data_IF_897727266647
#
_entry.id   IF_897727266647
#
_cell.length_a   1.000
_cell.length_b   1.000
_cell.length_c   1.000
_cell.angle_alpha   90.00
_cell.angle_beta   90.00
_cell.angle_gamma   90.00
#
_symmetry.space_group_name_H-M   'P 1'
#
loop_
_entity.id
_entity.type
_entity.pdbx_description
1 polymer ?
#
# COMPACT_ATOMS: atom_id res chain seq x y z
N UNK A 1 19.15 1.39 -26.17
CA UNK A 1 18.91 2.11 -24.29
C UNK A 1 19.10 0.85 -23.82
N UNK A 2 19.88 1.54 -22.21
CA UNK A 2 20.30 0.69 -21.35
C UNK A 2 18.59 0.03 -20.97
N UNK A 3 18.87 -1.37 -20.33
CA UNK A 3 17.93 -2.13 -19.69
C UNK A 3 17.37 -1.70 -18.40
N UNK A 4 16.73 -1.91 -17.74
CA UNK A 4 16.35 -1.48 -16.51
C UNK A 4 16.98 -1.87 -15.53
N UNK A 5 17.71 -2.90 -15.50
CA UNK A 5 19.23 -3.56 -14.53
C UNK A 5 20.42 -2.41 -14.79
N UNK A 6 20.67 -1.91 -16.34
CA UNK A 6 22.07 -1.85 -16.43
C UNK A 6 21.47 0.25 -15.70
N UNK A 7 20.59 0.42 -16.14
CA UNK A 7 20.15 1.74 -15.69
C UNK A 7 20.42 1.69 -14.31
N UNK A 8 20.00 0.96 -13.40
CA UNK A 8 20.24 1.46 -11.45
C UNK A 8 21.31 1.22 -11.49
N UNK A 9 22.21 0.68 -12.26
CA UNK A 9 23.73 0.27 -11.72
C UNK A 9 24.47 1.59 -11.67
N UNK A 10 25.37 2.01 -10.35
CA UNK A 10 25.66 2.50 -10.15
C UNK A 10 24.78 4.19 -9.53
N UNK A 11 23.41 3.71 -9.82
CA UNK A 11 22.58 4.74 -9.09
C UNK A 11 22.09 4.72 -7.30
N UNK A 12 22.23 5.76 -6.85
CA UNK A 12 21.76 5.87 -5.40
C UNK A 12 20.13 6.20 -5.30
N UNK A 13 19.23 5.25 -4.87
CA UNK A 13 18.08 5.19 -4.62
C UNK A 13 17.54 5.83 -2.98
N UNK A 14 16.18 6.61 -2.82
CA UNK A 14 16.07 6.80 -1.40
C UNK A 14 14.30 6.30 -1.86
N UNK A 15 14.00 5.69 -0.86
CA UNK A 15 12.85 4.77 -0.46
C UNK A 15 12.29 5.27 0.69
N UNK A 16 11.18 5.91 0.31
CA UNK A 16 10.32 5.95 2.06
C UNK A 16 9.15 4.90 1.93
N UNK A 17 8.83 4.60 3.59
CA UNK A 17 8.03 3.55 3.71
C UNK A 17 9.00 2.16 3.21
N UNK A 18 10.24 1.75 3.34
CA UNK A 18 11.22 0.39 3.29
C UNK A 18 11.16 -0.25 3.91
N UNK A 19 10.65 -0.04 5.16
CA UNK A 19 10.10 -0.95 5.95
C UNK A 19 8.69 -1.40 6.46
N UNK A 20 8.01 -0.98 5.35
CA UNK A 20 6.59 -1.57 5.02
C UNK A 20 6.16 -2.48 3.89
N UNK A 21 5.04 -3.29 3.79
CA UNK A 21 4.82 -4.16 3.10
C UNK A 21 6.25 -4.25 1.73
N UNK A 22 5.20 -3.24 0.84
CA UNK A 22 5.98 -2.83 -0.64
C UNK A 22 7.33 -2.78 -0.45
N UNK A 23 7.52 -1.39 0.35
CA UNK A 23 9.21 -0.90 0.48
C UNK A 23 10.32 -2.31 0.97
N UNK A 24 10.00 -3.13 1.33
CA UNK A 24 10.69 -4.17 1.91
C UNK A 24 10.97 -5.18 0.35
N UNK A 25 9.83 -5.57 0.05
CA UNK A 25 9.54 -6.40 -1.55
C UNK A 25 10.52 -5.34 -2.90
N UNK A 26 10.35 -3.67 -2.23
CA UNK A 26 11.02 -2.99 -3.56
C UNK A 26 12.78 -2.83 -2.83
N UNK A 27 12.89 -2.83 -2.21
CA UNK A 27 14.43 -3.08 -1.14
C UNK A 27 15.07 -4.01 -2.05
N UNK A 28 14.39 -4.88 -1.69
CA UNK A 28 15.02 -7.16 -1.70
C UNK A 28 15.48 -7.02 -3.59
N UNK A 29 13.91 -6.68 -4.22
CA UNK A 29 14.11 -6.50 -5.53
C UNK A 29 15.36 -5.84 -6.13
N UNK A 30 15.77 -4.56 -5.65
CA UNK A 30 16.28 -3.80 -6.08
C UNK A 30 17.92 -4.37 -6.27
N UNK A 31 18.20 -4.95 -4.93
CA UNK A 31 19.59 -5.49 -4.33
C UNK A 31 19.49 -7.06 -5.58
N UNK A 32 18.60 -7.94 -5.56
CA UNK A 32 18.56 -8.96 -6.12
C UNK A 32 18.71 -8.67 -7.90
N UNK A 33 17.96 -7.97 -8.65
CA UNK A 33 17.54 -8.06 -9.85
C UNK A 33 18.80 -6.60 -10.51
N UNK A 34 19.06 -5.86 -9.55
CA UNK A 34 20.04 -4.70 -10.02
C UNK A 34 21.44 -4.73 -9.48
N UNK A 35 22.40 -5.95 -8.78
CA UNK A 35 23.30 -5.74 -7.89
C UNK A 35 24.29 -5.23 -7.98
N UNK A 36 24.21 -4.10 -9.03
CA UNK A 36 25.17 -3.18 -9.26
C UNK A 36 24.47 -1.70 -8.53
N UNK A 37 23.04 -1.88 -8.30
CA UNK A 37 22.74 -0.63 -7.51
C UNK A 37 23.97 0.09 -6.51
N UNK A 38 24.38 1.37 -6.35
CA UNK A 38 25.38 1.65 -5.40
C UNK A 38 25.00 1.56 -4.27
N UNK A 39 23.49 2.42 -3.99
CA UNK A 39 23.27 2.33 -2.50
C UNK A 39 21.51 3.12 -2.33
N UNK A 40 21.12 1.99 -1.32
CA UNK A 40 19.56 2.37 -1.06
C UNK A 40 19.66 2.78 0.37
N UNK A 41 18.76 3.94 -0.04
CA UNK A 41 18.70 5.44 1.05
C UNK A 41 17.61 4.85 1.55
N UNK A 42 16.98 4.55 2.86
CA UNK A 42 15.87 4.27 3.73
C UNK A 42 15.76 5.23 4.69
N UNK A 43 14.82 6.22 4.58
CA UNK A 43 13.70 6.95 5.59
C UNK A 43 13.50 5.91 6.42
N UNK A 44 13.67 5.93 7.92
CA UNK A 44 13.43 4.99 9.07
C UNK A 44 13.09 5.74 10.31
N UNK A 45 11.67 5.66 10.13
CA UNK A 45 10.68 6.22 11.35
C UNK A 45 11.38 6.14 12.73
N UNK A 46 11.77 6.89 13.62
CA UNK A 46 12.09 6.69 15.05
C UNK A 46 11.08 5.86 15.75
N UNK A 47 11.13 4.86 16.81
CA UNK A 47 10.19 4.01 17.71
C UNK A 47 10.70 3.74 18.98
N UNK A 48 9.96 4.09 20.10
CA UNK A 48 10.11 4.16 21.35
C UNK A 48 10.72 2.79 21.76
N UNK A 49 11.99 2.52 22.17
CA UNK A 49 12.31 1.16 22.73
C UNK A 49 13.09 0.53 21.38
N UNK A 50 13.21 1.48 20.43
CA UNK A 50 13.80 0.28 19.33
C UNK A 50 14.59 1.52 18.14
N UNK A 51 15.73 1.14 18.43
CA UNK A 51 17.03 2.37 17.77
C UNK A 51 16.74 1.74 15.81
N UNK A 52 16.67 2.70 15.08
CA UNK A 52 16.72 2.51 13.57
C UNK A 52 17.88 1.55 13.05
N UNK A 53 19.19 1.11 13.53
CA UNK A 53 19.63 -0.19 13.06
C UNK A 53 19.02 -1.42 13.57
N UNK A 54 18.56 -1.62 14.77
CA UNK A 54 17.67 -2.57 15.16
C UNK A 54 16.55 -2.69 14.42
N UNK A 55 15.51 -1.81 13.75
CA UNK A 55 14.61 -1.81 13.00
C UNK A 55 15.17 -2.53 12.02
N UNK A 56 16.45 -2.05 11.15
CA UNK A 56 16.64 -2.44 9.92
C UNK A 56 17.46 -3.63 9.79
N UNK A 57 18.14 -4.04 11.30
CA UNK A 57 18.62 -5.09 11.12
C UNK A 57 17.69 -6.16 11.33
N UNK A 58 15.79 -5.87 11.67
CA UNK A 58 15.52 -6.99 11.78
C UNK A 58 14.73 -7.21 10.44
N UNK A 59 14.61 -6.10 9.76
CA UNK A 59 13.73 -5.99 8.50
C UNK A 59 14.42 -6.73 7.83
N UNK A 60 16.12 -6.84 7.51
CA UNK A 60 17.47 -7.91 6.99
C UNK A 60 17.55 -9.27 7.05
N UNK A 61 16.57 -9.47 8.37
CA UNK A 61 16.35 -11.21 8.87
C UNK A 61 15.25 -11.65 8.28
N UNK A 62 14.00 -10.82 7.66
CA UNK A 62 13.39 -11.38 7.19
C UNK A 62 13.28 -12.63 6.09
N UNK A 63 12.94 -13.76 5.83
CA UNK A 63 12.70 -14.59 5.17
C UNK A 63 12.90 -13.60 3.68
N UNK A 64 12.24 -12.99 3.23
CA UNK A 64 11.76 -12.18 2.07
C UNK A 64 13.77 -11.92 1.63
N UNK A 65 14.86 -11.96 2.19
CA UNK A 65 16.16 -11.40 1.63
C UNK A 65 16.62 -12.30 1.90
N UNK A 66 16.29 -13.80 2.42
CA UNK A 66 17.06 -15.00 2.30
C UNK A 66 17.99 -15.12 0.98
N UNK A 67 17.72 -15.13 -0.14
CA UNK A 67 18.21 -15.51 -1.56
C UNK A 67 19.17 -14.46 -1.78
N UNK A 68 18.85 -13.00 -1.46
CA UNK A 68 19.94 -11.94 -1.85
C UNK A 68 21.05 -12.36 -0.88
N UNK A 69 20.94 -12.25 0.77
CA UNK A 69 21.59 -12.42 1.45
C UNK A 69 22.15 -13.97 1.40
N UNK A 70 22.13 -15.13 0.75
CA UNK A 70 22.84 -15.70 0.10
C UNK A 70 23.84 -15.56 -1.19
N UNK A 71 23.36 -14.95 -2.25
CA UNK A 71 23.98 -14.38 -3.03
C UNK A 71 25.49 -12.86 -2.80
N UNK A 72 24.95 -12.34 -1.58
CA UNK A 72 25.73 -11.25 -1.55
C UNK A 72 25.34 -10.71 0.34
N UNK A 73 26.75 -12.07 0.64
CA UNK A 73 26.57 -12.02 2.28
C UNK A 73 26.66 -10.14 2.89
N UNK A 74 27.73 -9.40 2.18
CA UNK A 74 27.40 -7.72 2.25
C UNK A 74 26.87 -6.56 1.51
N UNK A 75 25.38 -7.42 1.28
CA UNK A 75 24.45 -6.74 0.79
C UNK A 75 23.93 -5.78 1.63
N UNK A 76 23.89 -5.80 3.00
CA UNK A 76 23.53 -4.99 4.17
C UNK A 76 24.41 -3.73 4.15
N UNK A 77 25.69 -3.86 3.46
CA UNK A 77 26.36 -2.60 3.42
C UNK A 77 25.79 -1.71 2.44
N UNK A 78 24.96 -1.75 1.54
CA UNK A 78 24.12 -0.84 0.69
C UNK A 78 23.14 -0.53 1.05
N UNK A 79 22.59 -0.76 2.34
CA UNK A 79 21.02 0.01 3.06
C UNK A 79 22.01 0.83 3.50
N UNK A 80 21.59 2.52 3.65
CA UNK A 80 22.00 3.30 4.19
C UNK A 80 20.40 3.66 4.91
N UNK A 81 20.91 4.09 5.97
CA UNK A 81 19.11 4.56 6.64
C UNK A 81 19.36 5.58 7.42
N UNK A 82 18.34 6.82 7.45
CA UNK A 82 18.53 7.75 7.51
C UNK A 82 17.08 8.25 8.79
N UNK A 83 17.41 8.51 9.63
CA UNK A 83 16.48 8.89 10.85
C UNK A 83 15.53 10.03 10.06
N UNK A 84 14.00 9.64 9.85
CA UNK A 84 13.04 10.41 9.42
C UNK A 84 11.86 10.49 10.16
N UNK A 85 10.85 11.34 10.75
CA UNK A 85 9.59 11.43 11.10
C UNK A 85 8.75 12.10 10.15
N UNK A 86 8.17 11.53 9.40
CA UNK A 86 7.40 12.44 8.24
C UNK A 86 6.22 13.30 8.41
N UNK A 87 5.55 13.15 9.44
CA UNK A 87 4.81 14.09 10.09
C UNK A 87 5.41 15.34 10.84
N UNK A 88 6.54 15.58 10.94
CA UNK A 88 7.51 16.44 11.69
C UNK A 88 8.11 16.88 10.83
N UNK A 89 7.80 19.04 10.91
CA UNK A 89 8.94 19.37 9.61
C UNK A 89 9.96 19.45 9.04
N UNK A 90 10.06 19.45 8.14
CA UNK A 90 11.19 19.31 7.44
C UNK A 90 11.95 17.67 8.00
N UNK A 91 10.87 16.66 7.28
CA UNK A 91 10.35 15.55 7.74
C UNK A 91 11.49 15.47 8.72
N UNK A 92 11.57 15.96 9.80
CA UNK A 92 12.92 15.63 10.83
C UNK A 92 13.67 15.03 10.73
N UNK A 93 14.25 15.39 9.49
CA UNK A 93 16.06 15.02 8.49
C UNK A 93 17.32 15.50 9.09
N UNK A 94 18.14 14.96 9.60
CA UNK A 94 19.30 15.95 10.15
C UNK A 94 20.57 17.14 9.18
N UNK A 95 20.65 18.14 9.43
CA UNK A 95 21.03 18.82 8.15
C UNK A 95 21.61 17.87 7.50
N UNK A 96 22.62 17.00 8.23
CA UNK A 96 24.14 16.25 7.97
C UNK A 96 23.31 15.39 6.06
N UNK A 97 22.54 14.93 7.15
CA UNK A 97 21.97 14.00 6.13
C UNK A 97 20.90 14.56 5.22
N UNK A 98 20.31 15.93 5.16
CA UNK A 98 20.01 16.59 3.93
C UNK A 98 20.67 16.77 3.00
N UNK A 99 22.07 16.88 3.54
CA UNK A 99 23.23 17.35 2.64
C UNK A 99 23.69 15.98 1.86
N UNK A 100 23.84 15.22 2.27
CA UNK A 100 24.10 13.82 1.58
C UNK A 100 23.30 13.42 1.17
N UNK A 101 21.76 13.46 1.17
CA UNK A 101 21.05 13.08 0.55
C UNK A 101 20.75 13.93 -1.04
N UNK A 102 20.83 15.56 -0.97
CA UNK A 102 20.80 16.61 -2.07
C UNK A 102 22.31 16.18 -3.14
N UNK A 103 23.34 15.93 -2.67
CA UNK A 103 24.43 15.32 -2.95
C UNK A 103 24.60 14.21 -4.02
N UNK A 104 23.70 13.05 -3.52
CA UNK A 104 23.74 11.69 -3.80
C UNK A 104 22.52 11.35 -4.86
N UNK A 105 21.29 12.01 -4.55
CA UNK A 105 20.36 10.32 -5.01
C UNK A 105 19.97 10.60 -6.37
N UNK A 106 19.86 9.77 -6.86
CA UNK A 106 19.45 9.79 -8.06
C UNK A 106 18.09 9.27 -8.60
N UNK A 107 17.14 9.25 -7.99
CA UNK A 107 15.92 8.07 -7.50
C UNK A 107 15.13 8.21 -6.59
N UNK A 108 13.95 8.84 -6.02
CA UNK A 108 13.19 8.59 -4.96
C UNK A 108 12.09 7.59 -5.35
N UNK A 109 11.77 6.82 -4.79
CA UNK A 109 10.25 6.03 -4.84
C UNK A 109 9.42 6.87 -3.48
N UNK A 110 8.38 7.59 -3.30
CA UNK A 110 7.50 7.75 -2.06
C UNK A 110 6.50 6.49 -1.90
N UNK A 111 7.27 5.22 -1.39
CA UNK A 111 5.61 4.56 -0.79
C UNK A 111 5.27 4.60 0.51
N UNK A 112 5.78 5.50 1.43
CA UNK A 112 4.94 5.78 2.39
C UNK A 112 4.08 6.91 2.27
N UNK A 113 2.75 5.70 3.01
CA UNK A 113 1.35 6.29 3.64
C UNK A 113 0.99 5.71 5.08
N UNK A 114 -0.17 6.93 5.38
CA UNK A 114 -1.31 5.93 6.04
C UNK A 114 -1.90 5.17 5.05
N UNK A 115 -2.42 3.77 5.26
CA UNK A 115 -3.18 3.05 4.74
C UNK A 115 -4.55 2.48 5.48
N UNK A 116 -4.47 3.26 6.85
CA UNK A 116 -5.85 3.00 7.76
C UNK A 116 -7.16 3.72 7.02
N UNK A 117 -8.11 2.88 7.52
CA UNK A 117 -9.57 3.78 6.71
C UNK A 117 -9.95 4.55 7.33
N UNK A 118 -10.11 4.36 9.09
CA UNK A 118 -10.59 4.98 10.09
C UNK A 118 -9.55 6.16 10.47
N UNK A 119 -8.46 6.34 9.89
CA UNK A 119 -7.64 7.78 10.17
C UNK A 119 -8.39 9.07 10.40
N UNK A 120 -8.29 9.80 11.26
CA UNK A 120 -8.64 11.15 11.49
C UNK A 120 -7.91 11.94 10.48
N UNK A 121 -8.85 12.71 10.11
CA UNK A 121 -8.40 13.46 8.40
C UNK A 121 -7.21 14.27 8.63
N UNK A 122 -6.70 15.25 10.12
CA UNK A 122 -5.99 15.92 9.98
C UNK A 122 -4.60 15.00 10.16
N UNK A 123 -4.37 13.95 10.39
CA UNK A 123 -3.65 12.76 10.54
C UNK A 123 -3.33 12.23 9.00
N UNK A 124 -4.51 12.02 8.38
CA UNK A 124 -4.17 11.45 7.10
C UNK A 124 -3.66 12.40 6.39
N UNK A 125 -3.91 13.81 6.16
CA UNK A 125 -3.61 15.05 5.46
C UNK A 125 -2.32 15.34 5.69
N UNK A 126 -1.93 15.14 7.01
CA UNK A 126 -0.51 15.27 7.48
C UNK A 126 0.48 14.40 6.58
N UNK A 127 0.58 13.11 6.97
CA UNK A 127 1.24 11.86 6.28
C UNK A 127 1.44 12.07 4.70
N UNK A 128 -0.18 11.96 4.41
CA UNK A 128 -0.61 11.63 2.92
C UNK A 128 0.21 13.02 1.88
N UNK A 129 -0.22 14.08 2.35
CA UNK A 129 -0.44 15.29 1.57
C UNK A 129 0.71 15.98 2.15
N UNK A 130 0.80 16.55 3.70
CA UNK A 130 1.99 17.41 3.89
C UNK A 130 3.40 17.13 4.07
N UNK A 131 3.51 15.94 3.89
CA UNK A 131 5.04 14.98 4.21
C UNK A 131 5.22 14.93 2.84
N UNK A 132 4.29 14.70 1.80
CA UNK A 132 4.84 15.01 0.14
C UNK A 132 5.04 16.19 -0.18
N UNK A 133 4.32 17.06 0.16
CA UNK A 133 4.96 18.36 -0.17
C UNK A 133 6.44 18.48 0.01
N UNK A 134 6.70 18.24 1.40
CA UNK A 134 8.05 18.91 2.37
C UNK A 134 9.18 17.41 1.41
N UNK A 135 8.72 16.50 1.00
CA UNK A 135 9.48 15.70 0.32
C UNK A 135 9.65 16.09 -0.97
N UNK A 136 8.96 16.67 -1.68
CA UNK A 136 9.05 17.18 -2.82
C UNK A 136 9.80 18.66 -3.32
N UNK A 137 9.87 19.00 -1.93
CA UNK A 137 10.81 20.06 -1.38
C UNK A 137 12.30 19.79 -1.10
N UNK A 138 12.26 18.78 -0.69
CA UNK A 138 13.48 18.17 -0.68
C UNK A 138 14.16 17.67 -1.59
N UNK A 139 13.62 16.98 -2.55
CA UNK A 139 13.81 16.18 -3.99
C UNK A 139 14.46 17.67 -5.03
N UNK A 140 13.61 18.65 -4.71
CA UNK A 140 13.99 19.31 -5.97
C UNK A 140 15.25 20.38 -5.42
N UNK A 141 16.10 20.14 -4.33
CA UNK A 141 17.59 20.24 -3.82
C UNK A 141 18.27 19.05 -4.56
N UNK A 142 18.12 17.94 -4.61
CA UNK A 142 18.78 17.15 -5.14
C UNK A 142 19.75 17.06 -6.55
N UNK A 143 20.76 17.37 -6.07
CA UNK A 143 21.45 17.98 -7.89
C UNK A 143 21.68 16.41 -9.01
N UNK A 144 21.14 15.38 -8.61
CA UNK A 144 21.65 14.21 -9.16
C UNK A 144 19.89 13.90 -10.29
N UNK A 145 18.74 14.04 -9.30
CA UNK A 145 17.31 13.62 -9.54
C UNK A 145 17.29 13.61 -10.73
N UNK A 146 16.85 12.33 -11.29
CA UNK A 146 16.69 11.72 -12.32
C UNK A 146 15.21 11.35 -12.75
N UNK A 147 14.15 10.97 -11.44
CA UNK A 147 12.70 10.68 -11.26
C UNK A 147 12.33 10.35 -9.72
N UNK A 148 11.32 11.05 -9.50
CA UNK A 148 10.40 10.87 -8.78
C UNK A 148 8.93 9.90 -8.68
N UNK A 149 8.96 8.94 -8.04
CA UNK A 149 8.15 7.96 -8.25
C UNK A 149 7.42 8.00 -6.95
N UNK A 150 6.08 8.59 -7.02
CA UNK A 150 4.91 8.46 -5.91
C UNK A 150 4.03 7.19 -6.47
N UNK A 151 3.65 6.48 -5.25
CA UNK A 151 2.73 5.34 -5.13
C UNK A 151 1.61 6.03 -4.47
N UNK A 152 0.40 6.33 -5.55
CA UNK A 152 -0.90 6.00 -4.79
C UNK A 152 -1.64 4.97 -4.73
N UNK A 153 -3.16 5.19 -5.06
CA UNK A 153 -3.86 3.80 -4.99
C UNK A 153 -5.37 3.85 -6.18
N UNK A 154 -4.95 3.30 -6.76
CA UNK A 154 -6.30 3.07 -7.68
C UNK A 154 -7.95 3.44 -7.39
N UNK A 155 -7.66 3.15 -5.58
CA UNK A 155 -9.24 3.65 -5.42
C UNK A 155 -8.85 5.30 -4.57
N UNK A 156 -7.59 6.05 -5.12
CA UNK A 156 -7.86 7.25 -4.93
C UNK A 156 -9.11 8.15 -5.98
N UNK A 157 -9.40 7.40 -6.76
CA UNK A 157 -10.62 8.22 -7.38
C UNK A 157 -11.73 7.91 -7.54
N UNK A 158 -12.23 6.06 -6.37
CA UNK A 158 -13.21 5.24 -6.40
C UNK A 158 -14.66 6.10 -6.05
N UNK A 159 -15.04 7.32 -6.12
CA UNK A 159 -16.43 7.66 -6.16
C UNK A 159 -16.71 8.16 -7.59
N UNK A 160 -15.40 7.79 -8.59
CA UNK A 160 -16.21 7.21 -9.87
C UNK A 160 -16.02 5.99 -10.68
N UNK A 161 -16.72 5.44 -11.56
CA UNK A 161 -17.05 4.20 -12.24
C UNK A 161 -15.56 4.06 -12.81
N UNK A 162 -15.51 4.99 -13.70
CA UNK A 162 -14.62 5.12 -14.63
C UNK A 162 -13.75 5.75 -14.45
N UNK A 163 -12.06 5.59 -13.85
CA UNK A 163 -10.94 5.99 -13.76
C UNK A 163 -10.09 6.26 -14.91
N UNK A 164 -9.64 7.31 -15.32
CA UNK A 164 -8.49 7.18 -16.42
C UNK A 164 -6.78 7.25 -15.51
N UNK A 165 -5.89 7.47 -16.67
CA UNK A 165 -4.43 7.92 -16.09
C UNK A 165 -4.39 8.95 -16.20
N UNK A 166 -5.13 9.95 -15.43
CA UNK A 166 -5.23 11.28 -15.44
C UNK A 166 -5.13 11.91 -13.95
N UNK A 167 -4.48 12.98 -13.60
CA UNK A 167 -4.70 13.57 -12.29
C UNK A 167 -5.86 14.26 -12.06
N UNK A 168 -7.08 13.91 -11.40
CA UNK A 168 -8.21 14.50 -11.26
C UNK A 168 -7.83 15.59 -10.45
N UNK A 169 -8.59 16.82 -10.89
CA UNK A 169 -8.30 18.19 -9.14
C UNK A 169 -9.53 18.04 -8.47
N UNK A 170 -9.14 18.42 -7.33
CA UNK A 170 -9.43 18.39 -6.46
C UNK A 170 -10.63 19.64 -6.17
N UNK A 171 -11.58 18.99 -5.11
CA UNK A 171 -12.81 20.11 -5.27
C UNK A 171 -12.13 21.32 -4.03
N UNK A 172 -11.30 21.48 -3.75
CA UNK A 172 -10.76 22.14 -2.63
C UNK A 172 -9.08 22.15 -3.13
N UNK A 173 -8.65 23.27 -3.24
CA UNK A 173 -7.08 23.12 -2.99
C UNK A 173 -6.54 22.98 -1.98
N UNK A 174 -5.39 21.98 -2.26
CA UNK A 174 -4.66 21.53 -0.57
C UNK A 174 -3.90 22.80 -0.05
N UNK A 175 -3.61 23.73 -0.15
CA UNK A 175 -3.02 24.66 0.47
C UNK A 175 -3.89 25.35 1.25
N UNK A 176 -5.10 25.64 0.71
CA UNK A 176 -6.61 26.51 1.47
C UNK A 176 -7.03 25.43 2.14
N UNK A 177 -6.77 24.05 2.40
CA UNK A 177 -7.32 23.32 3.10
C UNK A 177 -6.78 22.46 4.16
N UNK A 178 -5.31 22.89 3.75
CA UNK A 178 -4.17 23.06 4.99
C UNK A 178 -4.08 23.64 6.02
N UNK A 179 -4.05 24.88 5.29
CA UNK A 179 -4.12 26.25 6.18
C UNK A 179 -5.70 26.69 7.14
N UNK A 180 -6.87 25.61 6.79
CA UNK A 180 -8.21 25.79 7.49
C UNK A 180 -8.20 25.34 8.53
N UNK A 181 -7.57 23.81 8.26
CA UNK A 181 -7.62 22.93 9.34
C UNK A 181 -5.93 22.66 10.25
N UNK A 182 -5.74 23.58 10.38
CA UNK A 182 -4.34 23.69 10.82
C UNK A 182 -4.84 23.85 12.46
N UNK A 183 -5.78 25.40 12.16
CA UNK A 183 -6.45 26.09 13.19
C UNK A 183 -7.67 25.36 14.12
N UNK A 184 -8.29 24.32 13.54
CA UNK A 184 -9.53 24.23 13.54
C UNK A 184 -8.92 22.76 14.04
N UNK A 185 -10.21 23.19 15.77
CA UNK A 185 -10.33 21.70 16.55
C UNK A 185 -10.06 20.44 16.15
N UNK A 186 -9.67 19.12 16.43
CA UNK A 186 -10.29 18.22 16.10
C UNK A 186 -11.49 17.41 16.10
N UNK A 187 -12.17 18.59 16.81
CA UNK A 187 -14.02 18.12 16.88
C UNK A 187 -14.49 18.05 16.18
N UNK A 188 -14.29 19.72 15.40
CA UNK A 188 -14.63 20.09 14.26
C UNK A 188 -14.11 19.98 12.86
N UNK A 189 -13.03 19.55 13.02
CA UNK A 189 -12.64 18.86 11.85
C UNK A 189 -13.31 17.45 11.87
N UNK A 190 -13.61 16.79 12.97
CA UNK A 190 -14.23 15.32 12.50
C UNK A 190 -16.09 15.61 12.37
N UNK A 191 -16.22 16.65 12.67
CA UNK A 191 -17.65 16.79 12.39
C UNK A 191 -17.88 17.55 10.61
N UNK A 192 -16.86 18.03 10.17
CA UNK A 192 -16.97 18.61 8.63
C UNK A 192 -15.98 17.49 8.05
N UNK A 193 -15.70 16.37 8.45
CA UNK A 193 -14.92 15.39 7.76
C UNK A 193 -15.34 15.06 6.12
N UNK A 194 -16.85 14.14 6.91
CA UNK A 194 -17.86 13.96 5.86
C UNK A 194 -18.02 14.59 4.70
N UNK A 195 -18.48 15.99 5.24
CA UNK A 195 -18.52 17.26 3.76
C UNK A 195 -17.41 17.24 2.99
N UNK A 196 -16.27 17.44 3.75
CA UNK A 196 -14.60 17.42 3.06
C UNK A 196 -14.54 16.22 2.06
N UNK A 197 -14.75 15.36 2.73
CA UNK A 197 -14.27 13.89 1.57
C UNK A 197 -15.64 13.39 0.65
N UNK A 198 -17.01 13.75 0.80
CA UNK A 198 -17.72 13.94 -0.07
C UNK A 198 -18.11 12.57 -0.34
N UNK A 199 -18.07 12.07 -1.66
CA UNK A 199 -18.82 10.84 -2.12
C UNK A 199 -18.02 9.49 -2.41
N UNK A 200 -16.84 9.86 -0.92
CA UNK A 200 -15.65 8.93 -0.75
C UNK A 200 -15.70 8.54 0.39
N UNK A 201 -15.32 6.81 0.35
CA UNK A 201 -15.73 6.10 1.59
C UNK A 201 -14.81 6.62 2.86
N UNK A 202 -13.78 7.13 2.56
CA UNK A 202 -12.81 7.41 3.91
C UNK A 202 -11.97 8.80 3.65
N UNK A 203 -10.95 9.04 4.26
CA UNK A 203 -10.00 9.92 4.39
C UNK A 203 -8.79 9.44 3.55
N UNK A 204 -8.72 8.08 3.63
CA UNK A 204 -7.74 8.08 2.80
C UNK A 204 -7.52 7.62 1.28
N UNK A 205 -8.50 7.67 0.73
CA UNK A 205 -8.89 7.93 -0.72
C UNK A 205 -9.14 9.14 -0.81
N UNK A 206 -9.62 10.05 0.02
CA UNK A 206 -8.79 11.80 -0.63
C UNK A 206 -7.85 12.36 -0.45
N UNK A 207 -7.36 12.04 0.72
CA UNK A 207 -5.89 11.89 1.01
C UNK A 207 -4.73 11.82 -0.61
N UNK A 208 -5.00 10.56 -0.88
CA UNK A 208 -4.01 9.67 -1.99
C UNK A 208 -4.70 10.77 -3.07
N UNK A 209 -6.01 11.17 -3.16
CA UNK A 209 -6.30 12.10 -4.52
C UNK A 209 -5.82 13.41 -4.29
N UNK A 210 -5.27 13.80 -3.03
CA UNK A 210 -5.18 15.42 -2.94
C UNK A 210 -3.89 15.15 -3.05
N UNK A 211 -2.75 14.47 -3.01
CA UNK A 211 -1.11 13.76 -2.68
C UNK A 211 -0.87 14.17 -4.26
N UNK A 212 -1.43 13.00 -5.60
CA UNK A 212 -1.54 13.24 -6.66
C UNK A 212 -1.76 14.55 -6.92
N UNK A 213 -2.55 15.30 -6.70
CA UNK A 213 -2.70 17.22 -7.27
C UNK A 213 -1.10 17.90 -6.37
N UNK A 214 -0.95 17.52 -5.54
CA UNK A 214 0.29 18.53 -4.57
C UNK A 214 1.45 17.59 -5.55
N UNK A 215 1.47 16.29 -6.02
CA UNK A 215 2.48 16.30 -6.50
C UNK A 215 2.82 16.28 -8.79
N UNK A 216 1.83 17.05 -8.77
CA UNK A 216 1.53 17.21 -10.49
C UNK A 216 1.84 18.81 -9.96
N UNK A 217 1.66 19.68 -9.33
CA UNK A 217 2.44 20.65 -9.52
C UNK A 217 3.71 21.38 -9.13
N UNK A 218 4.30 20.18 -9.00
CA UNK A 218 5.56 19.75 -9.13
C UNK A 218 6.09 19.55 -10.42
N UNK A 219 5.56 19.07 -11.52
CA UNK A 219 6.32 18.48 -12.65
C UNK A 219 7.25 19.45 -13.78
N UNK A 220 6.68 20.72 -13.07
CA UNK A 220 7.72 21.42 -14.76
C UNK A 220 8.95 21.67 -13.46
N UNK A 221 9.62 21.17 -12.37
CA UNK A 221 10.77 20.96 -11.53
C UNK A 221 11.50 20.03 -11.84
N UNK A 222 10.46 18.19 -11.73
CA UNK A 222 10.52 17.33 -11.25
C UNK A 222 10.51 16.72 -12.21
N UNK A 223 10.69 15.12 -12.78
CA UNK A 223 10.39 14.53 -13.47
C UNK A 223 9.79 13.32 -12.79
N UNK A 224 8.38 13.16 -13.02
CA UNK A 224 7.45 12.36 -11.57
C UNK A 224 6.69 11.34 -12.17
N UNK A 225 6.61 10.17 -12.38
CA UNK A 225 5.36 9.14 -12.22
C UNK A 225 4.75 9.15 -10.95
N UNK A 226 3.50 8.61 -11.07
CA UNK A 226 2.57 8.61 -10.37
C UNK A 226 2.20 7.12 -10.48
N UNK A 227 2.11 5.46 -9.52
CA UNK A 227 1.57 4.45 -9.51
C UNK A 227 0.55 4.64 -8.78
N UNK A 228 -0.84 3.83 -9.15
CA UNK A 228 -1.91 3.93 -8.57
C UNK A 228 -2.21 1.73 -8.45
N UNK A 229 -1.49 1.63 -7.52
CA UNK A 229 -2.11 -0.08 -7.02
C UNK A 229 -3.08 -0.08 -6.58
N UNK A 230 -4.45 -1.38 -6.83
CA UNK A 230 -5.23 -1.78 -6.39
C UNK A 230 -4.90 -2.18 -5.13
N UNK A 231 -5.79 -3.31 -4.70
CA UNK A 231 -5.09 -3.94 -3.24
C UNK A 231 -4.41 -5.03 -3.42
N UNK A 232 -3.01 -4.47 -2.54
CA UNK A 232 -1.85 -5.20 -2.61
C UNK A 232 -1.96 -6.33 -2.09
N UNK A 233 -1.77 -7.77 -2.83
CA UNK A 233 -1.95 -8.76 -2.14
C UNK A 233 -0.70 -9.82 -1.72
N UNK A 234 -0.39 -10.64 -1.69
CA UNK A 234 1.21 -11.63 -1.63
C UNK A 234 1.48 -11.69 -2.89
N UNK A 235 2.82 -12.22 -2.60
CA UNK A 235 3.31 -12.32 -4.03
C UNK A 235 2.97 -13.55 -5.00
N UNK A 236 2.87 -13.05 -6.10
CA UNK A 236 2.79 -14.61 -6.99
C UNK A 236 3.68 -15.58 -7.13
N UNK A 237 4.93 -14.34 -7.68
CA UNK A 237 6.36 -15.42 -7.67
C UNK A 237 7.74 -14.44 -7.21
N UNK A 238 7.80 -13.29 -7.04
CA UNK A 238 9.01 -13.32 -6.59
C UNK A 238 9.08 -12.43 -5.39
N UNK A 239 9.94 -12.44 -4.02
CA UNK A 239 10.69 -13.41 -4.16
C UNK A 239 10.64 -15.27 -3.72
N UNK A 240 9.68 -15.44 -3.05
CA UNK A 240 8.67 -16.49 -3.50
C UNK A 240 7.39 -16.43 -3.54
N UNK A 241 6.12 -17.38 -3.72
CA UNK A 241 5.08 -17.31 -4.19
C UNK A 241 4.18 -17.14 -2.67
N UNK A 242 3.43 -16.26 -2.52
CA UNK A 242 2.37 -16.18 -1.22
C UNK A 242 2.89 -15.50 -0.03
N UNK A 243 4.48 -14.43 -0.47
CA UNK A 243 4.60 -13.61 0.75
C UNK A 243 4.08 -12.49 1.23
N UNK A 244 3.96 -12.56 2.62
CA UNK A 244 3.25 -11.65 3.11
C UNK A 244 3.53 -11.18 4.30
N UNK A 245 3.22 -10.34 5.15
CA UNK A 245 4.20 -10.09 6.13
C UNK A 245 3.00 -9.23 6.91
N UNK A 246 2.04 -9.08 6.23
CA UNK A 246 1.13 -8.03 7.12
C UNK A 246 -0.25 -8.57 7.32
N UNK A 247 -1.61 -8.09 8.19
CA UNK A 247 -2.59 -8.59 8.04
C UNK A 247 -3.45 -7.50 7.78
N UNK A 248 -3.62 -6.43 7.20
CA UNK A 248 -4.11 -5.35 6.64
C UNK A 248 -4.82 -5.46 5.50
N UNK A 249 -6.17 -4.79 5.54
CA UNK A 249 -7.13 -5.24 4.27
C UNK A 249 -7.55 -6.68 4.22
N UNK A 250 -8.34 -7.31 2.98
CA UNK A 250 -8.10 -8.44 2.61
C UNK A 250 -7.75 -9.66 3.31
N UNK A 251 -6.39 -9.52 3.39
CA UNK A 251 -5.09 -10.81 3.95
C UNK A 251 -5.66 -10.90 5.80
N UNK A 252 -5.97 -9.85 6.66
CA UNK A 252 -6.87 -10.28 7.88
C UNK A 252 -7.95 -10.84 7.38
N UNK A 253 -8.80 -10.60 6.65
CA UNK A 253 -9.97 -11.37 6.32
C UNK A 253 -9.85 -12.98 5.65
N UNK A 254 -8.74 -12.99 5.24
CA UNK A 254 -9.02 -14.50 5.15
C UNK A 254 -8.29 -15.14 5.83
N UNK A 255 -7.72 -14.76 6.63
CA UNK A 255 -6.97 -15.76 7.96
C UNK A 255 -8.20 -15.43 8.73
N UNK A 256 -9.05 -14.69 9.17
CA UNK A 256 -10.13 -14.82 9.84
C UNK A 256 -11.14 -15.93 9.87
N UNK A 257 -11.08 -15.87 8.21
CA UNK A 257 -12.13 -17.10 7.39
C UNK A 257 -11.44 -18.28 7.87
N UNK A 258 -9.76 -18.84 7.09
CA UNK A 258 -9.16 -19.64 7.40
C UNK A 258 -8.80 -20.13 8.96
N UNK A 259 -9.26 -19.07 9.92
CA UNK A 259 -9.00 -19.55 11.45
C UNK A 259 -10.89 -20.13 11.81
N UNK A 260 -11.72 -19.79 11.26
CA UNK A 260 -12.89 -20.59 11.19
C UNK A 260 -13.94 -19.45 12.44
N UNK A 261 -12.84 -18.25 12.51
CA UNK A 261 -13.30 -17.21 12.63
C UNK A 261 -14.67 -16.40 12.34
N UNK A 262 -14.17 -16.37 11.18
CA UNK A 262 -15.73 -15.59 10.12
C UNK A 262 -16.63 -16.66 9.33
N UNK A 263 -17.32 -16.73 9.47
CA UNK A 263 -18.35 -17.32 8.70
C UNK A 263 -19.18 -16.73 7.76
N UNK A 264 -19.65 -15.40 8.04
CA UNK A 264 -20.27 -14.50 6.66
C UNK A 264 -19.80 -13.41 6.97
N UNK A 265 -19.93 -12.76 5.70
CA UNK A 265 -19.46 -11.48 4.89
C UNK A 265 -20.06 -11.07 3.73
N UNK A 266 -20.58 -9.57 4.21
CA UNK A 266 -21.32 -9.21 2.85
C UNK A 266 -20.63 -8.53 1.60
N UNK A 267 -20.20 -8.81 0.53
CA UNK A 267 -20.03 -8.58 -0.85
C UNK A 267 -20.31 -8.69 -1.92
N UNK A 268 -21.19 -7.83 -3.04
CA UNK A 268 -20.97 -8.35 -4.63
C UNK A 268 -20.36 -9.09 -5.17
N UNK A 269 -20.92 -10.37 -4.89
CA UNK A 269 -20.16 -11.52 -5.75
C UNK A 269 -20.33 -11.48 -6.94
N UNK A 270 -20.69 -10.62 -7.79
CA UNK A 270 -20.39 -10.26 -9.24
C UNK A 270 -19.60 -9.19 -9.66
N UNK A 271 -19.19 -8.46 -8.08
CA UNK A 271 -18.28 -7.45 -8.33
C UNK A 271 -16.26 -8.13 -8.29
N UNK A 272 -15.73 -7.66 -8.91
CA UNK A 272 -14.54 -7.59 -9.30
C UNK A 272 -13.88 -7.46 -7.93
N UNK A 273 -13.15 -8.12 -7.54
CA UNK A 273 -11.88 -7.84 -6.53
C UNK A 273 -10.44 -8.13 -7.52
N UNK A 274 -9.98 -6.75 -7.53
CA UNK A 274 -9.33 -6.47 -7.85
C UNK A 274 -7.86 -6.43 -6.63
N UNK A 275 -7.35 -7.81 -6.69
CA UNK A 275 -6.23 -7.97 -5.92
C UNK A 275 -5.07 -8.04 -6.79
N UNK A 276 -4.39 -7.55 -6.46
CA UNK A 276 -2.79 -7.23 -7.51
C UNK A 276 -1.47 -7.73 -6.44
N UNK A 277 -0.60 -8.65 -7.13
CA UNK A 277 0.44 -9.67 -6.47
C UNK A 277 1.58 -8.15 -6.23
N UNK A 278 1.68 -8.22 -4.55
CA UNK A 278 3.34 -7.23 -4.69
C UNK A 278 4.26 -6.90 -5.65
N UNK A 279 4.17 -8.50 -6.13
CA UNK A 279 5.88 -8.07 -6.43
C UNK A 279 5.77 -7.76 -8.46
N UNK A 280 4.73 -8.01 -8.94
CA UNK A 280 3.96 -6.99 -10.01
C UNK A 280 3.73 -5.72 -9.74
N UNK A 281 3.70 -4.95 -8.96
CA UNK A 281 3.35 -3.84 -8.48
C UNK A 281 4.83 -3.53 -8.32
N UNK A 282 5.98 -3.56 -7.49
CA UNK A 282 6.99 -3.61 -7.71
C UNK A 282 7.99 -3.34 -9.39
N UNK A 283 7.84 -5.19 -9.65
CA UNK A 283 8.33 -4.81 -11.50
C UNK A 283 7.84 -3.41 -11.91
N UNK A 284 6.87 -3.29 -11.48
CA UNK A 284 6.19 -1.70 -12.30
C UNK A 284 6.73 -0.59 -11.98
N UNK A 285 6.86 -0.95 -10.52
CA UNK A 285 7.24 0.48 -9.89
C UNK A 285 8.91 1.10 -10.28
N UNK A 286 9.82 -0.28 -10.74
CA UNK A 286 10.80 -0.12 -11.39
C UNK A 286 11.13 0.09 -12.89
N UNK A 287 10.25 -0.27 -13.79
CA UNK A 287 9.92 -0.09 -14.93
C UNK A 287 9.47 1.79 -14.87
N UNK A 288 8.23 1.79 -14.41
CA UNK A 288 8.35 3.12 -14.05
C UNK A 288 9.47 4.23 -13.75
N UNK A 289 9.96 3.99 -13.14
CA UNK A 289 11.56 5.13 -12.24
C UNK A 289 12.80 4.76 -13.34
N UNK A 290 12.54 4.02 -14.40
CA UNK A 290 13.62 4.24 -14.95
C UNK A 290 12.97 4.51 -16.86
N UNK A 291 11.46 4.17 -16.59
CA UNK A 291 10.68 4.76 -17.76
C UNK A 291 11.48 6.73 -17.61
N UNK A 292 10.44 6.71 -16.57
CA UNK A 292 10.50 8.40 -15.83
C UNK A 292 11.88 8.94 -16.22
N UNK A 293 12.92 8.24 -16.26
CA UNK A 293 14.45 8.75 -15.79
C UNK A 293 15.05 9.09 -17.54
N UNK A 294 14.46 8.14 -18.11
CA UNK A 294 15.59 7.46 -19.77
C UNK A 294 14.07 9.09 -20.34
N UNK A 295 12.98 8.81 -20.08
CA UNK A 295 12.18 9.26 -21.51
C UNK A 295 11.85 10.67 -20.92
N UNK A 296 11.77 10.95 -19.73
CA UNK A 296 11.60 12.27 -19.60
C UNK A 296 9.95 13.20 -20.17
N UNK A 297 8.49 12.36 -19.59
CA UNK A 297 7.68 13.01 -20.26
C UNK A 297 7.81 14.28 -19.54
N UNK A 298 7.15 14.65 -20.53
CA UNK A 298 7.05 16.35 -20.77
C UNK A 298 5.72 16.24 -19.41
N UNK A 299 4.73 15.88 -18.99
CA UNK A 299 3.77 15.62 -18.54
C UNK A 299 3.96 14.38 -17.15
N UNK A 300 3.67 14.66 -16.16
CA UNK A 300 3.20 13.41 -15.27
C UNK A 300 2.61 12.30 -15.30
N UNK A 301 3.06 10.80 -15.92
CA UNK A 301 2.16 9.85 -16.25
C UNK A 301 2.05 9.18 -15.10
N UNK A 302 0.36 8.57 -14.96
CA UNK A 302 -0.08 7.89 -13.73
C UNK A 302 -0.32 6.56 -14.70
N UNK A 303 0.11 5.07 -13.58
CA UNK A 303 0.08 4.21 -14.27
C UNK A 303 -0.68 3.70 -12.96
N UNK A 304 -2.04 3.07 -13.47
CA UNK A 304 -3.22 2.06 -12.80
C UNK A 304 -3.19 0.60 -13.13
N UNK A 305 -1.70 -0.04 -11.62
CA UNK A 305 -1.49 -0.87 -10.93
C UNK A 305 -2.81 -1.94 -11.20
N UNK A 306 -3.55 -2.44 -12.08
CA UNK A 306 -4.83 -3.04 -11.36
C UNK A 306 -5.14 -4.52 -12.38
N UNK A 307 -5.58 -5.50 -11.88
CA UNK A 307 -5.86 -6.68 -12.04
C UNK A 307 -7.20 -6.66 -13.12
N UNK A 308 -8.52 -5.81 -12.21
CA UNK A 308 -9.23 -6.52 -12.87
C UNK A 308 -9.90 -5.94 -14.26
N UNK A 309 -8.82 -5.03 -15.32
CA UNK A 309 -9.62 -4.62 -16.37
C UNK A 309 -9.27 -5.92 -17.65
N UNK A 310 -7.89 -6.60 -17.06
CA UNK A 310 -7.27 -7.42 -17.97
C UNK A 310 -7.24 -8.91 -17.39
N UNK A 311 -7.82 -9.64 -16.42
CA UNK A 311 -7.84 -10.38 -16.08
C UNK A 311 -8.73 -10.58 -14.10
N UNK A 312 -9.91 -10.47 -14.39
CA UNK A 312 -11.00 -10.12 -13.38
C UNK A 312 -10.71 -11.43 -12.68
N UNK A 313 -11.09 -11.21 -11.06
CA UNK A 313 -11.69 -12.05 -10.18
C UNK A 313 -12.82 -11.84 -9.35
N UNK A 314 -13.75 -12.49 -9.25
CA UNK A 314 -14.80 -11.44 -8.52
C UNK A 314 -14.86 -12.55 -6.93
N UNK A 315 -15.75 -11.86 -5.91
CA UNK A 315 -15.79 -11.88 -4.73
C UNK A 315 -16.50 -13.41 -4.40
N UNK A 316 -17.36 -14.08 -5.40
CA UNK A 316 -18.10 -15.12 -5.77
C UNK A 316 -17.04 -16.42 -5.82
N UNK A 317 -15.51 -15.73 -6.60
CA UNK A 317 -14.64 -17.04 -6.87
C UNK A 317 -13.70 -17.15 -5.59
N UNK A 318 -13.53 -16.02 -4.97
CA UNK A 318 -12.61 -15.56 -3.42
C UNK A 318 -13.40 -16.73 -2.61
N UNK A 319 -14.43 -16.81 -2.46
CA UNK A 319 -14.17 -17.53 -1.27
C UNK A 319 -14.66 -18.82 -1.08
N UNK A 320 -14.73 -19.40 -2.86
CA UNK A 320 -13.93 -20.91 -2.91
C UNK A 320 -12.84 -20.99 -2.83
N UNK A 321 -12.36 -20.45 -3.30
CA UNK A 321 -10.49 -20.79 -3.17
C UNK A 321 -10.00 -20.16 -2.00
N UNK A 322 -10.28 -19.55 -1.57
CA UNK A 322 -9.57 -19.39 0.17
C UNK A 322 -10.31 -20.13 1.18
N UNK A 323 -11.67 -20.94 0.55
CA UNK A 323 -12.00 -21.77 1.77
C UNK A 323 -11.31 -23.46 1.39
N UNK A 324 -11.51 -23.68 0.11
CA UNK A 324 -10.73 -24.59 -0.49
C UNK A 324 -9.23 -24.81 0.17
N UNK A 325 -8.43 -23.97 -0.14
CA UNK A 325 -7.05 -23.62 0.33
C UNK A 325 -6.77 -23.61 1.69
N UNK A 326 -8.02 -23.44 3.05
CA UNK A 326 -7.55 -23.46 3.73
C UNK A 326 -7.88 -25.06 4.14
N UNK A 327 -8.72 -25.67 3.75
CA UNK A 327 -9.48 -26.88 4.27
C UNK A 327 -8.20 -28.03 3.37
N UNK A 328 -7.39 -27.45 2.24
CA UNK A 328 -6.32 -28.72 2.37
C UNK A 328 -4.97 -28.21 3.37
N UNK A 329 -4.82 -27.18 3.95
CA UNK A 329 -3.49 -26.45 4.63
C UNK A 329 -4.34 -26.02 5.91
N UNK A 330 -5.00 -26.55 6.59
CA UNK A 330 -5.05 -25.99 8.11
C UNK A 330 -4.55 -24.92 8.16
N UNK A 331 -4.63 -23.90 9.31
CA UNK A 331 -4.37 -22.91 9.90
C UNK A 331 -3.99 -23.57 11.47
N UNK A 332 -2.68 -23.22 11.96
CA UNK A 332 -2.61 -23.33 13.29
C UNK A 332 -3.30 -22.15 14.20
N UNK A 333 -4.12 -23.01 15.11
CA UNK A 333 -4.65 -22.78 16.41
C UNK A 333 -6.02 -22.49 15.83
N UNK A 334 -6.69 -23.01 14.67
CA UNK A 334 -8.21 -22.96 14.45
C UNK A 334 -8.84 -23.23 15.38
N UNK A 335 -9.67 -22.10 15.63
CA UNK A 335 -10.58 -21.64 16.19
C UNK A 335 -11.98 -23.07 15.55
N UNK A 336 -12.28 -22.47 14.87
CA UNK A 336 -13.19 -23.71 13.76
C UNK A 336 -12.90 -24.05 12.51
N UNK A 337 -13.57 -25.06 12.06
CA UNK A 337 -13.32 -25.59 10.47
C UNK A 337 -13.29 -24.39 9.57
N UNK A 338 -12.32 -24.33 8.81
CA UNK A 338 -13.05 -22.77 7.85
C UNK A 338 -13.93 -23.02 7.03
N UNK A 339 -14.68 -22.06 7.21
CA UNK A 339 -16.58 -21.97 6.40
C UNK A 339 -17.07 -20.61 6.84
N UNK A 340 -16.63 -19.89 5.56
CA UNK A 340 -17.61 -19.09 6.07
C UNK A 340 -18.19 -18.60 4.28
N UNK A 341 -19.12 -18.01 4.06
CA UNK A 341 -19.70 -17.53 3.17
C UNK A 341 -19.91 -16.19 2.78
N UNK A 342 -19.57 -15.50 1.66
CA UNK A 342 -20.28 -14.17 1.49
C UNK A 342 -21.23 -13.89 0.70
N UNK A 343 -22.40 -13.11 0.83
CA UNK A 343 -23.28 -12.82 0.42
C UNK A 343 -23.46 -11.60 0.16
N UNK A 344 -24.25 -11.21 -1.28
CA UNK A 344 -25.08 -9.93 -1.87
C UNK A 344 -25.89 -9.47 -0.38
N UNK A 345 -26.56 -10.57 -0.04
CA UNK A 345 -28.01 -9.99 0.45
C UNK A 345 -27.70 -9.59 2.11
N UNK A 346 -28.20 -8.65 2.38
CA UNK A 346 -28.08 -8.18 3.57
C UNK A 346 -29.04 -8.81 4.75
N UNK A 347 -29.92 -9.16 4.52
CA UNK A 347 -30.95 -9.74 5.77
C UNK A 347 -30.08 -11.12 6.17
N UNK A 348 -29.78 -11.92 4.70
CA UNK A 348 -29.02 -13.21 4.95
C UNK A 348 -27.57 -12.95 5.88
N UNK A 349 -26.75 -11.91 5.72
CA UNK A 349 -25.80 -11.56 6.10
C UNK A 349 -25.96 -11.62 7.69
N UNK A 350 -26.85 -10.60 8.10
CA UNK A 350 -27.30 -10.27 9.77
C UNK A 350 -27.90 -11.40 10.48
N UNK A 351 -28.63 -12.47 9.49
CA UNK A 351 -28.81 -13.93 9.86
C UNK A 351 -27.75 -14.45 10.45
N UNK A 352 -27.14 -15.00 9.60
CA UNK A 352 -25.72 -15.09 9.86
C UNK A 352 -24.82 -14.64 10.79
N UNK A 353 -24.53 -13.51 10.94
CA UNK A 353 -23.70 -12.59 11.88
C UNK A 353 -24.40 -12.97 13.55
N UNK A 354 -25.77 -13.07 13.53
CA UNK A 354 -26.67 -13.12 14.63
C UNK A 354 -26.21 -14.90 15.11
N UNK A 355 -26.26 -15.35 14.59
CA UNK A 355 -26.62 -16.82 14.36
C UNK A 355 -24.87 -17.62 14.16
N UNK A 356 -24.12 -17.28 14.04
CA UNK A 356 -22.48 -17.75 14.09
C UNK A 356 -21.25 -17.31 14.36
N UNK A 357 -21.52 -16.07 14.58
CA UNK A 357 -20.85 -14.55 15.53
C UNK A 357 -21.17 -14.59 17.27
N UNK A 358 -22.43 -13.44 16.85
CA UNK A 358 -23.09 -13.28 18.27
C UNK A 358 -23.86 -14.15 19.44
N UNK A 359 -24.41 -14.94 19.06
CA UNK A 359 -24.89 -15.76 19.55
C UNK A 359 -24.10 -16.90 20.64
N UNK A 360 -23.26 -17.41 19.90
CA UNK A 360 -22.31 -18.45 20.03
C UNK A 360 -20.97 -17.75 21.37
N UNK A 361 -21.13 -16.73 20.70
CA UNK A 361 -19.89 -15.20 21.27
C UNK A 361 -20.15 -14.87 22.47
N UNK A 362 -21.60 -14.81 22.90
CA UNK A 362 -22.80 -14.18 23.98
C UNK A 362 -22.89 -15.77 24.82
N UNK A 363 -22.96 -17.04 24.73
CA UNK A 363 -22.95 -18.32 25.69
C UNK A 363 -21.44 -18.63 25.88
N UNK A 364 -20.31 -18.35 24.87
CA UNK A 364 -18.93 -18.48 25.05
C UNK A 364 -18.65 -17.16 26.27
N UNK A 365 -18.88 -16.18 26.57
CA UNK A 365 -18.22 -14.89 27.19
C UNK A 365 -19.61 -15.25 28.62
N UNK A 366 -20.40 -16.08 28.46
CA UNK A 366 -20.82 -16.04 29.74
C UNK A 366 -20.18 -17.59 30.02
N UNK A 367 -19.95 -18.06 29.79
CA UNK A 367 -19.36 -19.25 30.24
C UNK A 367 -18.10 -18.43 31.02
N UNK A 368 -17.53 -18.25 30.62
CA UNK A 368 -15.96 -17.62 30.73
C UNK A 368 -16.27 -16.79 32.17
N UNK A 369 -17.12 -15.79 32.11
CA UNK A 369 -17.81 -15.20 32.96
C UNK A 369 -18.41 -16.03 34.15
N UNK A 370 -19.03 -16.98 34.39
CA UNK A 370 -19.48 -18.12 35.28
C UNK A 370 -18.18 -18.52 35.94
N UNK A 371 -16.90 -19.20 34.68
CA UNK A 371 -15.70 -19.53 35.51
C UNK A 371 -14.66 -18.10 36.28
N UNK A 372 -15.26 -17.34 36.71
CA UNK A 372 -14.38 -16.23 37.08
C UNK A 372 -13.77 -15.35 35.79
N UNK A 373 -13.26 -15.76 34.50
CA UNK A 373 -12.68 -15.31 33.83
C UNK A 373 -13.20 -14.26 33.10
N UNK A 374 -12.27 -13.38 32.32
CA UNK A 374 -12.73 -11.65 31.65
C UNK A 374 -13.47 -12.30 29.89
N UNK A 375 -14.84 -12.06 29.80
CA UNK A 375 -15.34 -11.89 28.70
C UNK A 375 -14.42 -11.71 27.55
N UNK A 376 -14.05 -12.27 26.37
CA UNK A 376 -13.79 -11.87 24.95
C UNK A 376 -14.03 -11.80 23.95
N UNK A 377 -14.28 -12.90 23.81
CA UNK A 377 -15.28 -13.18 22.09
C UNK A 377 -16.05 -12.35 21.23
N UNK A 378 -16.96 -11.29 22.36
CA UNK A 378 -18.06 -10.03 21.75
C UNK A 378 -17.07 -9.46 21.07
N UNK A 379 -15.99 -9.04 21.70
CA UNK A 379 -14.90 -7.94 21.63
C UNK A 379 -14.18 -8.15 20.37
N UNK A 380 -13.82 -9.55 20.44
CA UNK A 380 -13.09 -9.94 19.12
C UNK A 380 -13.92 -10.13 17.45
N UNK A 381 -15.17 -10.60 17.63
CA UNK A 381 -16.62 -10.03 16.97
C UNK A 381 -16.91 -8.49 16.75
N UNK A 382 -16.66 -7.87 17.33
CA UNK A 382 -17.19 -6.63 17.17
C UNK A 382 -16.10 -6.20 16.60
N UNK A 383 -14.23 -6.41 16.90
CA UNK A 383 -13.53 -5.80 16.08
C UNK A 383 -13.56 -6.62 14.46
N UNK A 384 -13.59 -7.55 14.09
CA UNK A 384 -13.87 -8.01 12.76
C UNK A 384 -14.89 -7.44 12.24
N UNK A 385 -16.15 -7.24 12.84
CA UNK A 385 -17.54 -6.74 12.08
C UNK A 385 -16.88 -4.81 11.77
N UNK A 386 -16.02 -4.37 12.87
CA UNK A 386 -15.94 -2.78 12.37
C UNK A 386 -14.69 -3.26 11.20
N UNK A 387 -13.90 -4.20 11.12
CA UNK A 387 -12.67 -4.24 10.14
C UNK A 387 -13.44 -4.86 8.59
N UNK A 388 -14.44 -5.62 9.07
CA UNK A 388 -15.40 -6.04 7.56
C UNK A 388 -16.08 -4.62 7.02
N UNK A 389 -16.54 -4.04 7.43
CA UNK A 389 -17.30 -2.99 7.73
C UNK A 389 -16.80 -1.79 7.01
N UNK A 390 -15.75 -1.88 6.84
CA UNK A 390 -14.57 -0.68 6.41
C UNK A 390 -14.10 -0.86 5.14
N UNK A 391 -14.66 -2.38 4.68
CA UNK A 391 -13.99 -2.73 3.40
C UNK A 391 -15.32 -3.18 2.41
N UNK A 392 -16.59 -3.29 3.06
CA UNK A 392 -17.59 -3.10 2.26
C UNK A 392 -18.12 -2.37 1.28
N UNK A 393 -17.57 -0.95 1.09
CA UNK A 393 -17.33 -0.17 -0.14
C UNK A 393 -16.65 -0.62 -1.12
N UNK A 394 -15.77 -1.37 -0.51
CA UNK A 394 -14.39 -2.11 -1.67
C UNK A 394 -15.23 -3.58 -2.31
N UNK A 395 -15.56 -3.95 -1.80
CA UNK A 395 -16.34 -5.35 -1.84
C UNK A 395 -17.36 -5.42 -2.31
N UNK A 396 -18.37 -4.30 -2.47
CA UNK A 396 -20.13 -4.08 -3.45
C UNK A 396 -19.84 -3.50 -4.94
N UNK A 397 -18.43 -3.10 -4.72
CA UNK A 397 -18.43 -2.28 -5.74
C UNK A 397 -17.87 -3.11 -7.14
N UNK A 398 -17.57 -2.16 -7.93
CA UNK A 398 -16.71 -2.63 -9.38
C UNK A 398 -16.29 -1.39 -9.93
N UNK A 399 -14.99 -1.21 -10.48
CA UNK A 399 -14.75 -0.04 -11.42
C UNK A 399 -14.24 -0.52 -12.46
N UNK A 400 -13.76 0.20 -13.49
CA UNK A 400 -13.24 0.51 -14.78
C UNK A 400 -12.10 1.34 -14.46
N UNK A 401 -10.82 0.54 -15.05
CA UNK A 401 -9.48 1.28 -14.92
C UNK A 401 -8.87 1.17 -15.88
N UNK A 402 -8.98 2.60 -16.94
CA UNK A 402 -7.85 2.50 -18.28
C UNK A 402 -6.35 2.54 -17.62
N UNK A 403 -5.87 1.44 -18.34
CA UNK A 403 -3.96 0.87 -18.18
C UNK A 403 -3.64 1.27 -19.44
N UNK A 404 -3.57 2.53 -20.47
CA UNK A 404 -3.21 2.39 -21.58
C UNK A 404 -1.60 3.07 -21.26
N UNK A 405 -1.09 3.47 -20.18
CA UNK A 405 0.28 3.58 -19.99
C UNK A 405 1.65 2.30 -19.98
N UNK A 406 0.65 1.71 -18.50
CA UNK A 406 0.89 0.13 -17.96
C UNK A 406 1.46 -0.82 -19.78
N UNK A 407 0.05 -0.59 -20.49
CA UNK A 407 0.13 -1.21 -21.81
C UNK A 407 1.34 -1.07 -22.56
N UNK A 408 1.69 0.60 -22.22
CA UNK A 408 2.80 0.99 -23.27
C UNK A 408 4.02 0.14 -22.79
N UNK A 409 4.17 0.28 -21.30
CA UNK A 409 5.28 -0.07 -21.05
C UNK A 409 5.38 -1.71 -21.39
N UNK A 410 4.46 -2.38 -21.53
CA UNK A 410 4.90 -3.39 -21.56
C UNK A 410 4.58 -4.18 -22.91
N UNK A 411 4.49 -3.37 -23.99
CA UNK A 411 4.25 -3.93 -25.67
C UNK A 411 5.32 -3.07 -26.21
N UNK A 412 5.63 -1.87 -25.59
CA UNK A 412 6.83 -0.86 -26.67
C UNK A 412 8.24 -1.33 -27.02
N UNK A 413 9.25 -0.76 -27.88
CA UNK A 413 10.36 -1.15 -28.06
C UNK A 413 11.49 -1.88 -26.85
N UNK A 414 10.77 -1.34 -26.18
CA UNK A 414 11.15 -1.68 -24.35
C UNK A 414 10.44 -2.72 -23.93
N UNK A 415 9.94 -3.78 -24.66
CA UNK A 415 9.20 -4.76 -24.44
C UNK A 415 10.21 -5.58 -23.90
N UNK A 416 10.75 -6.08 -23.06
CA UNK A 416 11.37 -6.63 -21.84
C UNK A 416 11.71 -8.18 -22.93
N UNK A 417 12.86 -7.76 -23.67
CA UNK A 417 13.24 -9.00 -24.45
C UNK A 417 14.75 -9.52 -23.12
N UNK A 418 14.86 -9.52 -22.03
CA UNK A 418 16.43 -9.52 -21.25
C UNK A 418 15.91 -9.40 -19.91
N UNK A 419 14.60 -10.23 -19.10
CA UNK A 419 14.18 -10.66 -17.94
C UNK A 419 13.20 -11.30 -17.91
N UNK A 420 13.32 -12.25 -17.48
CA UNK A 420 12.90 -13.32 -16.87
C UNK A 420 11.67 -12.74 -15.25
N UNK A 421 11.26 -11.75 -15.86
CA UNK A 421 10.28 -10.57 -15.31
C UNK A 421 9.03 -10.35 -15.85
N UNK A 422 8.06 -11.16 -15.72
CA UNK A 422 6.67 -10.76 -15.86
C UNK A 422 6.12 -9.66 -15.05
N UNK A 423 5.83 -8.40 -15.66
CA UNK A 423 5.01 -7.48 -15.45
C UNK A 423 3.94 -8.27 -14.70
#
# INVERSE_FOLDING_TARGET
>A
MASITEYYAGKSVLITGATGFMGKVLVEKLLWSCPDVKALYILVRPKAGQSMEQRVSHMMKCKLFDRVREANPDFHKKIIPISSELTQPGLSISPEDVEKLSACINIVFHCAATIRFDEPLKHALQLNVIATQELLSLAQRMHHLEAFIHISTAYANCNRKHIDEVIYPPPVEPKKLIESLEWMDDGIVQDITPRLIGDRPNTYTYTKALAEYVVQQEQDKLNIGIIRPSIVGASWQEPFPGWIDNFNGPSGVFIAAGKGILRTMRANNDAVADLIPVDVVVNLTLAVGWYTAVHRPKTTLVYNCTSGGINPFHWGEIEHHVISSFKRNPLEQAFRRPNANITSNYLINQYWILVSHKFPALIYDLFLRLCGQKPQMMRIFNRLHKAIGLLEYFSSQDWEWNSDNISMLMTGPAGYKGAHYSI
#
